data_IF_740803958457
#
_entry.id   IF_740803958457
#
_cell.length_a   1.000
_cell.length_b   1.000
_cell.length_c   1.000
_cell.angle_alpha   90.00
_cell.angle_beta   90.00
_cell.angle_gamma   90.00
#
_symmetry.space_group_name_H-M   'P 1'
#
loop_
_entity.id
_entity.type
_entity.pdbx_description
1 polymer ?
#
# COMPACT_ATOMS: atom_id res chain seq x y z
N UNK A 1 38.98 1.08 66.00
CA UNK A 1 37.67 1.08 65.77
C UNK A 1 37.40 1.93 64.52
N UNK A 2 37.74 0.96 63.16
CA UNK A 2 37.69 1.59 61.94
C UNK A 2 36.59 1.06 61.26
N UNK A 3 35.56 2.37 60.80
CA UNK A 3 34.59 2.42 59.93
C UNK A 3 34.71 1.71 58.12
N UNK A 4 34.22 1.28 58.09
CA UNK A 4 34.42 0.18 56.48
C UNK A 4 32.89 1.12 55.99
N UNK A 5 33.76 2.01 54.92
CA UNK A 5 32.29 2.43 54.33
C UNK A 5 32.41 1.70 52.90
N UNK A 6 30.96 1.26 52.73
CA UNK A 6 30.82 0.34 51.71
C UNK A 6 30.45 1.38 50.91
N UNK A 7 30.83 1.44 49.78
CA UNK A 7 30.83 2.53 48.80
C UNK A 7 29.57 1.41 47.63
N UNK A 8 28.31 1.23 48.03
CA UNK A 8 27.75 1.14 46.74
C UNK A 8 27.25 1.57 45.62
N UNK A 9 27.81 1.10 44.62
CA UNK A 9 28.46 1.52 43.11
C UNK A 9 26.84 0.97 42.29
N UNK A 10 25.51 2.13 42.23
CA UNK A 10 24.45 1.72 41.14
C UNK A 10 24.74 2.00 40.29
N UNK A 11 25.25 0.91 39.63
CA UNK A 11 24.88 1.15 37.87
C UNK A 11 23.97 1.00 37.29
N UNK A 12 23.32 1.99 36.99
CA UNK A 12 22.15 2.38 35.93
C UNK A 12 22.64 1.82 34.67
N UNK A 13 21.89 0.54 34.70
CA UNK A 13 21.96 0.02 32.78
C UNK A 13 20.40 0.40 32.68
N UNK A 14 21.26 1.35 31.35
CA UNK A 14 20.31 2.30 30.60
C UNK A 14 19.49 1.37 29.36
N UNK A 15 18.99 0.54 29.42
CA UNK A 15 18.13 -0.11 28.56
C UNK A 15 18.15 0.57 27.09
N UNK A 16 18.86 1.12 26.31
CA UNK A 16 18.20 1.42 25.62
C UNK A 16 17.42 0.10 24.66
N UNK A 17 16.18 0.61 24.70
CA UNK A 17 15.41 0.24 23.77
C UNK A 17 15.79 0.56 22.28
N UNK A 18 16.20 -0.26 21.28
CA UNK A 18 16.45 -0.34 19.46
C UNK A 18 14.96 -0.52 19.45
N UNK A 19 14.33 0.38 19.22
CA UNK A 19 12.83 0.07 18.34
C UNK A 19 13.83 -0.22 17.00
N UNK A 20 13.99 -1.66 16.85
CA UNK A 20 13.82 -2.67 15.75
C UNK A 20 13.33 -1.79 14.66
N UNK A 21 13.36 -1.28 13.46
CA UNK A 21 12.17 -0.71 12.60
C UNK A 21 12.28 -2.43 12.03
N UNK A 22 11.13 -3.05 12.38
CA UNK A 22 10.65 -4.45 11.68
C UNK A 22 10.66 -4.20 9.88
N UNK A 23 11.83 -4.62 9.15
CA UNK A 23 11.52 -4.17 7.56
C UNK A 23 10.71 -4.98 6.55
N UNK A 24 9.87 -5.38 7.29
CA UNK A 24 8.72 -6.49 6.75
C UNK A 24 7.74 -5.70 7.53
N UNK A 25 6.86 -5.00 8.30
CA UNK A 25 5.75 -5.00 8.26
C UNK A 25 4.82 -5.27 7.12
N UNK A 26 3.94 -6.65 7.27
CA UNK A 26 3.38 -7.20 6.48
C UNK A 26 2.16 -6.12 6.11
N UNK A 27 2.36 -5.85 4.14
CA UNK A 27 1.49 -4.89 3.84
C UNK A 27 -0.34 -4.92 4.27
N UNK A 28 -0.55 -3.47 4.41
CA UNK A 28 -1.65 -3.28 5.31
C UNK A 28 -2.95 -3.19 3.66
N UNK A 29 -3.91 -3.70 3.46
CA UNK A 29 -4.78 -3.90 2.64
C UNK A 29 -5.90 -2.19 3.39
N UNK A 30 -6.33 -2.18 4.54
CA UNK A 30 -6.51 -0.81 4.95
C UNK A 30 -5.72 0.31 4.95
N UNK A 31 -4.50 0.44 4.93
CA UNK A 31 -3.57 1.61 4.66
C UNK A 31 -3.48 1.46 3.27
N UNK A 32 -3.42 0.67 2.42
CA UNK A 32 -3.47 0.68 0.54
C UNK A 32 -4.72 1.45 0.49
N UNK A 33 -5.94 1.00 1.04
CA UNK A 33 -7.19 1.58 0.47
C UNK A 33 -6.70 3.27 0.97
N UNK A 34 -6.21 3.76 2.15
CA UNK A 34 -6.36 4.91 2.04
C UNK A 34 -5.04 5.60 1.45
N UNK A 35 -4.09 4.84 0.87
CA UNK A 35 -3.12 5.77 0.06
C UNK A 35 -3.67 5.75 -1.36
N UNK A 36 -4.04 4.84 -1.65
CA UNK A 36 -4.84 4.37 -2.95
C UNK A 36 -5.92 6.14 -3.12
N UNK A 37 -7.16 5.98 -2.17
CA UNK A 37 -7.30 7.33 -2.59
C UNK A 37 -6.96 8.33 -1.82
N UNK A 38 -5.76 8.90 -1.19
CA UNK A 38 -5.16 9.93 -0.87
C UNK A 38 -4.22 10.19 -2.16
N UNK A 39 -3.52 9.60 -2.84
CA UNK A 39 -2.70 9.33 -4.24
C UNK A 39 -3.77 10.00 -4.85
N UNK A 40 -4.79 9.88 -4.87
CA UNK A 40 -6.00 9.84 -6.18
C UNK A 40 -6.12 8.91 -7.23
N UNK A 41 -5.64 7.97 -6.94
CA UNK A 41 -5.62 6.75 -8.04
C UNK A 41 -7.12 6.46 -8.39
N UNK A 42 -7.89 6.36 -7.27
CA UNK A 42 -9.47 6.00 -7.89
C UNK A 42 -9.91 6.62 -8.98
N UNK A 43 -9.57 8.40 -9.22
CA UNK A 43 -9.81 9.28 -10.11
C UNK A 43 -10.00 8.68 -11.80
N UNK A 44 -8.97 8.29 -12.04
CA UNK A 44 -8.61 7.28 -12.93
C UNK A 44 -9.49 5.56 -13.02
N UNK A 45 -8.83 4.94 -11.88
CA UNK A 45 -9.52 3.25 -11.63
C UNK A 45 -10.38 3.00 -11.23
N UNK A 46 -11.16 3.98 -10.88
CA UNK A 46 -12.43 3.90 -9.51
C UNK A 46 -12.06 3.51 -8.12
N UNK A 47 -12.64 3.84 -7.18
CA UNK A 47 -12.49 3.38 -5.60
C UNK A 47 -12.51 2.21 -5.48
N UNK A 48 -12.91 1.26 -5.72
CA UNK A 48 -12.11 -0.26 -6.03
C UNK A 48 -11.43 -0.76 -6.81
N UNK A 49 -10.68 -0.17 -7.70
CA UNK A 49 -9.67 -0.51 -8.62
C UNK A 49 -10.73 -1.06 -9.96
N UNK A 50 -11.90 -0.56 -10.27
CA UNK A 50 -13.02 -1.55 -11.14
C UNK A 50 -12.54 -0.61 -12.12
N UNK A 51 -12.07 -0.15 -12.74
CA UNK A 51 -11.44 0.91 -13.89
C UNK A 51 -13.04 1.60 -13.88
N UNK A 52 -12.69 2.46 -14.96
CA UNK A 52 -13.89 3.99 -14.90
C UNK A 52 -14.57 4.17 -16.34
N UNK A 53 -15.89 4.36 -16.62
CA UNK A 53 -16.11 4.70 -17.88
C UNK A 53 -15.89 6.23 -18.58
N UNK A 54 -15.58 6.96 -17.23
CA UNK A 54 -15.67 8.07 -17.46
C UNK A 54 -14.44 8.85 -18.52
N UNK A 55 -13.31 8.05 -18.25
CA UNK A 55 -12.02 7.92 -18.56
C UNK A 55 -11.57 6.88 -19.39
N UNK A 56 -11.39 6.84 -20.65
CA UNK A 56 -10.65 5.63 -21.55
C UNK A 56 -9.36 5.27 -20.86
N UNK A 57 -8.88 5.83 -20.02
CA UNK A 57 -7.41 6.18 -19.75
C UNK A 57 -7.59 4.53 -18.28
N UNK A 58 -8.66 4.65 -17.50
CA UNK A 58 -8.92 4.17 -16.32
C UNK A 58 -9.06 2.64 -16.62
N UNK A 59 -8.24 2.06 -16.79
CA UNK A 59 -8.35 0.33 -16.73
C UNK A 59 -8.37 -0.17 -15.25
N UNK A 60 -9.54 -1.49 -15.35
CA UNK A 60 -9.44 -2.28 -14.33
C UNK A 60 -8.16 -2.74 -13.67
N UNK A 61 -7.83 -2.50 -12.28
CA UNK A 61 -6.77 -3.05 -11.72
C UNK A 61 -6.94 -3.56 -10.64
N UNK A 62 -8.55 -4.11 -9.77
CA UNK A 62 -8.68 -4.41 -9.25
C UNK A 62 -8.16 -6.35 -9.77
N UNK A 63 -8.42 -7.19 -8.52
CA UNK A 63 -7.45 -8.39 -8.59
C UNK A 63 -6.19 -8.69 -9.29
N UNK A 64 -5.47 -7.64 -8.88
CA UNK A 64 -4.11 -7.47 -9.88
C UNK A 64 -3.48 -9.16 -9.80
N UNK A 65 -3.02 -9.38 -11.24
CA UNK A 65 -1.85 -10.72 -11.82
C UNK A 65 -0.52 -10.18 -11.14
N UNK A 66 -0.39 -9.00 -11.26
CA UNK A 66 0.92 -8.71 -11.99
C UNK A 66 1.64 -8.53 -10.48
N UNK A 67 3.02 -9.45 -10.76
CA UNK A 67 3.94 -9.73 -9.63
C UNK A 67 4.38 -7.90 -8.79
N UNK A 68 4.48 -8.15 -7.54
CA UNK A 68 4.71 -6.79 -7.17
C UNK A 68 5.30 -5.46 -7.43
N UNK A 69 7.12 -6.24 -7.60
CA UNK A 69 7.78 -5.57 -8.74
C UNK A 69 6.98 -5.28 -10.21
N UNK A 70 6.63 -6.34 -11.26
CA UNK A 70 6.22 -5.60 -11.84
C UNK A 70 4.77 -4.40 -11.88
N UNK A 71 4.45 -4.53 -11.24
CA UNK A 71 2.98 -3.52 -10.56
C UNK A 71 4.15 -2.53 -10.30
N UNK A 72 5.38 -2.10 -9.16
CA UNK A 72 6.19 -0.71 -8.65
C UNK A 72 6.85 -0.49 -9.94
N UNK A 73 7.26 -0.72 -10.76
CA UNK A 73 7.95 -0.64 -11.94
C UNK A 73 7.52 0.19 -12.84
N UNK A 74 6.02 -0.31 -12.89
CA UNK A 74 4.91 0.10 -13.90
C UNK A 74 4.51 1.57 -13.24
N UNK A 75 4.23 1.68 -11.98
CA UNK A 75 4.02 3.21 -11.37
C UNK A 75 4.76 3.86 -11.02
N UNK A 76 5.92 3.68 -11.43
CA UNK A 76 7.56 4.42 -11.39
C UNK A 76 7.64 4.89 -12.74
N UNK A 77 6.90 4.06 -13.76
CA UNK A 77 7.51 4.38 -15.02
C UNK A 77 6.21 3.95 -16.20
N UNK A 78 4.64 4.18 -15.70
CA UNK A 78 4.01 4.09 -16.58
C UNK A 78 4.07 5.06 -18.10
N UNK A 79 3.15 3.83 -18.92
CA UNK A 79 2.88 4.37 -20.23
C UNK A 79 1.57 4.71 -20.27
N UNK A 80 1.25 6.15 -21.53
CA UNK A 80 0.43 6.46 -21.37
C UNK A 80 -0.27 7.74 -20.47
N UNK A 81 -1.01 7.63 -20.35
CA UNK A 81 -1.88 8.84 -19.68
C UNK A 81 -1.95 8.61 -18.12
N UNK A 82 -1.16 7.47 -17.51
CA UNK A 82 -1.10 7.38 -15.84
C UNK A 82 0.48 8.52 -15.85
N UNK A 83 0.08 8.99 -14.68
CA UNK A 83 1.49 10.29 -14.27
C UNK A 83 2.27 9.11 -13.71
N UNK A 84 3.67 9.64 -13.76
CA UNK A 84 4.80 8.89 -12.84
C UNK A 84 4.42 9.08 -11.71
N UNK A 85 4.43 8.07 -10.41
CA UNK A 85 4.36 7.87 -9.35
C UNK A 85 5.96 8.20 -8.55
N UNK A 86 7.01 9.12 -8.03
CA UNK A 86 7.88 8.89 -7.59
C UNK A 86 8.40 8.58 -6.01
N UNK A 87 9.22 8.17 -5.80
CA UNK A 87 9.32 7.54 -4.04
C UNK A 87 9.15 9.08 -2.95
N UNK A 88 9.04 9.83 -3.54
CA UNK A 88 9.19 10.90 -2.73
C UNK A 88 8.15 11.32 -2.69
N UNK A 89 6.83 10.74 -3.58
CA UNK A 89 5.50 11.36 -3.89
C UNK A 89 4.91 10.71 -3.09
N UNK A 90 5.26 9.00 -3.45
CA UNK A 90 4.31 7.87 -2.97
C UNK A 90 5.67 7.00 -2.60
N UNK A 91 5.70 6.64 -1.31
CA UNK A 91 6.34 5.76 -0.64
C UNK A 91 6.22 4.12 -1.18
N UNK A 92 7.48 3.43 -0.84
CA UNK A 92 7.49 1.70 -1.62
C UNK A 92 6.89 0.94 -0.68
N UNK A 93 6.60 1.51 0.49
CA UNK A 93 5.48 1.36 1.56
C UNK A 93 4.36 1.35 1.43
N UNK A 94 3.41 2.38 1.03
CA UNK A 94 2.54 3.30 0.64
C UNK A 94 2.11 2.04 -0.24
N UNK A 95 3.14 1.61 -1.41
CA UNK A 95 2.44 1.24 -3.07
C UNK A 95 2.52 0.00 -2.33
N UNK A 96 3.28 -0.86 -1.64
CA UNK A 96 2.95 -2.42 -1.54
C UNK A 96 1.76 -2.51 -0.27
N UNK A 97 1.31 -1.64 0.31
CA UNK A 97 -0.05 -1.57 1.01
C UNK A 97 -0.68 -1.42 -0.25
N UNK A 98 -1.13 -0.15 -1.25
CA UNK A 98 -2.15 -0.16 -2.46
C UNK A 98 -1.85 -1.55 -3.24
N UNK A 99 -0.99 -2.52 -3.36
CA UNK A 99 -1.06 -3.25 -3.94
C UNK A 99 -1.86 -4.37 -3.33
N UNK A 100 -1.28 -4.92 -2.15
CA UNK A 100 -2.31 -5.23 -1.07
C UNK A 100 -4.11 -5.05 -0.85
N UNK A 101 -4.00 -4.23 -0.79
CA UNK A 101 -5.28 -3.75 -1.40
C UNK A 101 -5.96 -3.70 -2.55
N UNK A 102 -5.30 -3.55 -4.35
CA UNK A 102 -5.69 -4.17 -4.81
C UNK A 102 -5.84 -5.79 -5.29
N UNK A 103 -4.97 -6.34 -4.89
CA UNK A 103 -4.83 -7.77 -4.70
C UNK A 103 -6.73 -8.34 -3.54
N UNK A 104 -6.59 -7.46 -2.94
CA UNK A 104 -7.67 -8.07 -1.95
C UNK A 104 -9.32 -7.82 -2.82
N UNK A 105 -9.28 -7.17 -4.11
CA UNK A 105 -10.17 -6.52 -4.24
C UNK A 105 -11.09 -8.11 -5.66
N UNK A 106 -12.59 -7.78 -5.17
CA UNK A 106 -12.37 -8.79 -6.00
C UNK A 106 -12.44 -8.45 -7.41
N UNK A 107 -12.30 -9.11 -8.60
CA UNK A 107 -12.59 -9.00 -10.23
C UNK A 107 -14.16 -8.19 -9.91
N UNK A 108 -14.18 -7.50 -11.12
CA UNK A 108 -15.59 -6.93 -11.32
C UNK A 108 -16.02 -7.67 -12.27
N UNK A 109 -17.58 -7.90 -12.05
CA UNK A 109 -18.69 -8.87 -12.99
C UNK A 109 -18.32 -8.12 -14.09
N UNK A 110 -18.35 -8.85 -15.39
CA UNK A 110 -18.59 -9.03 -16.67
C UNK A 110 -19.90 -7.94 -16.70
N UNK A 111 -20.27 -7.21 -17.92
CA UNK A 111 -21.75 -6.71 -17.69
C UNK A 111 -22.86 -7.75 -18.56
N UNK A 112 -22.33 -8.81 -18.83
CA UNK A 112 -23.50 -10.13 -19.10
C UNK A 112 -23.81 -10.70 -17.95
N UNK A 113 -22.82 -10.62 -16.77
CA UNK A 113 -23.20 -10.91 -15.18
C UNK A 113 -24.04 -10.85 -14.63
N UNK A 114 -24.47 -9.03 -14.81
CA UNK A 114 -25.34 -8.21 -14.09
C UNK A 114 -26.59 -8.38 -14.90
N UNK A 115 -27.16 -9.10 -13.78
CA UNK A 115 -29.00 -9.29 -14.18
C UNK A 115 -29.69 -8.37 -15.48
N UNK A 116 -29.84 -6.86 -14.78
CA UNK A 116 -30.04 -5.95 -14.87
C UNK A 116 -29.64 -5.31 -16.54
N UNK A 117 -28.29 -5.78 -16.81
CA UNK A 117 -28.02 -5.77 -18.65
C UNK A 117 -27.64 -6.51 -19.47
N UNK A 118 -27.92 -7.56 -18.80
CA UNK A 118 -28.08 -8.81 -19.40
C UNK A 118 -29.19 -8.94 -20.21
N UNK A 119 -30.58 -8.52 -20.16
CA UNK A 119 -31.89 -8.88 -20.31
C UNK A 119 -31.86 -7.79 -21.89
N UNK A 120 -30.82 -7.48 -22.60
CA UNK A 120 -31.59 -6.83 -23.78
C UNK A 120 -31.32 -8.09 -25.06
#
# INVERSE_FOLDING_TARGET
MKLARICIVLAAVAASTLLAHDPAAAASVENGKKAFVAHGCWQCHGFEGQGSVTTSAGRVIADTQLPLDAFTAYVRQPTGAMPPFRPAILSDADLADIYAYLEARPKPKASTDIPLLSGR
#
